data_IF_856967284793
#
_entry.id   IF_856967284793
#
_cell.length_a   1.000
_cell.length_b   1.000
_cell.length_c   1.000
_cell.angle_alpha   90.00
_cell.angle_beta   90.00
_cell.angle_gamma   90.00
#
_symmetry.space_group_name_H-M   'P 1'
#
loop_
_entity.id
_entity.type
_entity.pdbx_description
1 polymer ?
#
# COMPACT_ATOMS: atom_id res chain seq x y z
N UNK A 1 -32.21 137.68 4.23
CA UNK A 1 -32.98 137.13 3.20
C UNK A 1 -32.39 136.86 1.89
N UNK A 2 -32.19 137.57 0.84
CA UNK A 2 -31.59 137.12 -0.48
C UNK A 2 -29.91 136.40 -0.19
N UNK A 3 -29.11 136.72 0.74
CA UNK A 3 -27.84 136.66 0.73
C UNK A 3 -28.15 135.10 1.68
N UNK A 4 -28.86 134.72 2.76
CA UNK A 4 -29.33 133.43 3.60
C UNK A 4 -29.61 132.64 3.08
N UNK A 5 -30.73 132.72 1.59
CA UNK A 5 -30.89 131.68 0.66
C UNK A 5 -30.18 130.92 -0.20
N UNK A 6 -29.35 131.75 -0.37
CA UNK A 6 -27.91 131.67 -1.29
C UNK A 6 -26.96 130.44 -0.52
N UNK A 7 -26.91 131.31 0.63
CA UNK A 7 -25.76 130.06 1.56
C UNK A 7 -26.34 129.02 1.67
N UNK A 8 -27.56 128.91 2.05
CA UNK A 8 -28.34 127.22 2.32
C UNK A 8 -28.62 126.34 0.74
N UNK A 9 -28.41 127.23 -0.41
CA UNK A 9 -28.30 126.56 -1.82
C UNK A 9 -26.85 125.92 -1.99
N UNK A 10 -25.89 126.99 -1.09
CA UNK A 10 -24.94 126.64 -1.52
C UNK A 10 -24.62 125.50 -0.58
N UNK A 11 -24.87 125.38 0.67
CA UNK A 11 -24.37 124.03 1.49
C UNK A 11 -25.51 122.76 1.29
N UNK A 12 -26.21 123.09 0.81
CA UNK A 12 -27.48 122.25 0.14
C UNK A 12 -26.52 121.12 -1.01
N UNK A 13 -26.22 122.00 -1.77
CA UNK A 13 -25.05 121.43 -3.35
C UNK A 13 -23.75 121.00 -2.57
N UNK A 14 -23.25 121.26 -1.18
CA UNK A 14 -22.36 120.71 -0.89
C UNK A 14 -22.89 119.61 -0.50
N UNK A 15 -24.03 119.56 0.14
CA UNK A 15 -23.93 117.64 0.80
C UNK A 15 -24.44 116.95 -0.41
N UNK A 16 -25.39 117.39 -1.40
CA UNK A 16 -25.30 116.66 -2.48
C UNK A 16 -24.01 116.32 -3.10
N UNK A 17 -23.09 116.56 -3.59
CA UNK A 17 -21.98 116.42 -3.58
C UNK A 17 -21.14 115.60 -2.69
N UNK A 18 -20.86 115.85 -1.58
CA UNK A 18 -20.71 114.74 -0.85
C UNK A 18 -21.26 113.54 -0.42
N UNK A 19 -22.90 113.39 -0.50
CA UNK A 19 -23.11 112.26 -0.64
C UNK A 19 -23.66 111.01 -1.72
N UNK A 20 -23.37 112.12 -2.97
CA UNK A 20 -22.49 111.41 -4.18
C UNK A 20 -21.25 111.18 -4.37
N UNK A 21 -20.63 111.71 -3.78
CA UNK A 21 -19.21 110.92 -3.03
C UNK A 21 -18.79 109.77 -2.32
N UNK A 22 -19.57 109.76 -1.10
CA UNK A 22 -19.85 109.16 -0.47
C UNK A 22 -20.24 107.46 -0.86
N UNK A 23 -21.46 107.80 -1.48
CA UNK A 23 -21.77 106.60 -2.05
C UNK A 23 -21.05 105.95 -3.13
N UNK A 24 -20.08 106.73 -3.61
CA UNK A 24 -19.16 105.86 -5.31
C UNK A 24 -17.90 105.41 -4.28
N UNK A 25 -17.69 106.20 -2.96
CA UNK A 25 -16.20 105.53 -2.14
C UNK A 25 -16.86 104.33 -1.96
N UNK A 26 -18.35 104.05 -1.20
CA UNK A 26 -18.61 103.00 -1.12
C UNK A 26 -19.10 102.12 -1.75
N UNK A 27 -19.47 102.13 -2.90
CA UNK A 27 -19.46 101.24 -4.16
C UNK A 27 -18.16 100.70 -4.56
N UNK A 28 -17.11 101.25 -4.83
CA UNK A 28 -15.81 101.24 -5.13
C UNK A 28 -15.39 100.16 -4.07
N UNK A 29 -15.37 100.39 -2.51
CA UNK A 29 -15.25 99.38 -1.98
C UNK A 29 -15.48 98.64 -1.79
N UNK A 30 -16.80 98.14 -1.93
CA UNK A 30 -17.91 96.73 -2.07
C UNK A 30 -16.97 96.29 -3.25
N UNK A 31 -16.82 96.88 -4.54
CA UNK A 31 -16.39 96.40 -5.24
C UNK A 31 -15.08 95.76 -5.45
N UNK A 32 -13.88 96.85 -4.81
CA UNK A 32 -12.45 96.11 -4.12
C UNK A 32 -12.28 94.87 -3.39
N UNK A 33 -13.48 94.57 -2.10
CA UNK A 33 -13.63 93.82 -1.49
C UNK A 33 -13.83 92.56 -2.13
N UNK A 34 -14.75 92.66 -3.09
CA UNK A 34 -15.45 91.40 -3.46
C UNK A 34 -14.38 90.46 -5.14
N UNK A 35 -13.26 91.55 -5.66
CA UNK A 35 -12.00 91.46 -6.37
C UNK A 35 -11.08 90.74 -5.36
N UNK A 36 -10.91 90.86 -4.43
CA UNK A 36 -10.08 90.65 -3.05
C UNK A 36 -10.69 89.21 -3.24
N UNK A 37 -11.47 89.10 -2.41
CA UNK A 37 -12.23 87.46 -2.26
C UNK A 37 -12.29 86.34 -3.48
N UNK A 38 -12.58 87.27 -4.08
CA UNK A 38 -12.91 86.24 -5.64
C UNK A 38 -11.63 85.83 -6.04
N UNK A 39 -10.42 86.92 -5.76
CA UNK A 39 -9.31 86.50 -6.17
C UNK A 39 -8.55 85.21 -5.12
N UNK A 40 -8.95 85.43 -4.14
CA UNK A 40 -8.60 84.42 -2.89
C UNK A 40 -8.66 83.10 -2.94
N UNK A 41 -10.21 83.21 -3.43
CA UNK A 41 -10.85 81.69 -3.35
C UNK A 41 -10.57 81.25 -4.76
N UNK A 42 -10.40 81.87 -6.18
CA UNK A 42 -9.45 81.44 -6.91
C UNK A 42 -8.42 80.43 -6.70
N UNK A 43 -7.64 81.33 -5.81
CA UNK A 43 -6.16 80.64 -5.96
C UNK A 43 -6.51 79.56 -4.26
N UNK A 44 -7.10 79.43 -3.83
CA UNK A 44 -7.13 78.47 -2.65
C UNK A 44 -7.99 77.35 -3.85
N UNK A 45 -9.18 77.71 -4.45
CA UNK A 45 -9.07 76.36 -5.08
C UNK A 45 -8.36 76.04 -6.33
N UNK A 46 -7.13 76.51 -6.21
CA UNK A 46 -6.17 75.73 -7.69
C UNK A 46 -5.65 74.78 -6.67
N UNK A 47 -5.00 75.67 -5.55
CA UNK A 47 -4.43 74.99 -4.49
C UNK A 47 -4.63 73.69 -3.83
N UNK A 48 -6.16 73.54 -3.49
CA UNK A 48 -7.02 72.66 -3.65
C UNK A 48 -7.04 71.48 -4.34
N UNK A 49 -7.05 72.00 -6.01
CA UNK A 49 -7.31 71.26 -6.98
C UNK A 49 -5.25 70.35 -7.49
N UNK A 50 -4.71 71.09 -7.01
CA UNK A 50 -3.59 70.08 -6.99
C UNK A 50 -3.12 69.40 -5.91
N UNK A 51 -3.28 70.00 -4.68
CA UNK A 51 -3.58 69.07 -3.50
C UNK A 51 -4.14 67.36 -4.01
N UNK A 52 -5.52 67.53 -4.58
CA UNK A 52 -6.31 66.45 -4.59
C UNK A 52 -5.60 66.14 -6.04
N UNK A 53 -5.11 66.10 -6.83
CA UNK A 53 -4.20 65.67 -7.84
C UNK A 53 -3.37 65.09 -7.41
N UNK A 54 -2.65 65.47 -6.37
CA UNK A 54 -1.13 64.89 -6.12
C UNK A 54 -1.76 63.65 -4.92
N UNK A 55 -2.71 63.77 -4.31
CA UNK A 55 -3.16 62.66 -3.41
C UNK A 55 -3.71 61.56 -4.48
N UNK A 56 -4.46 61.57 -5.65
CA UNK A 56 -4.74 60.89 -6.48
C UNK A 56 -3.75 59.79 -7.62
N UNK A 57 -2.50 60.52 -7.38
CA UNK A 57 -1.69 60.27 -7.86
C UNK A 57 -0.81 59.07 -6.79
N UNK A 58 -0.93 59.43 -6.14
CA UNK A 58 -0.07 59.16 -4.66
C UNK A 58 -0.96 57.31 -4.32
N UNK A 59 -2.69 58.02 -4.83
CA UNK A 59 -3.24 56.41 -4.51
C UNK A 59 -3.15 55.61 -5.02
N UNK A 60 -3.30 56.10 -6.62
CA UNK A 60 -2.79 55.27 -7.91
C UNK A 60 -1.70 54.59 -7.68
N UNK A 61 -0.51 54.90 -7.64
CA UNK A 61 0.99 54.46 -7.20
C UNK A 61 0.93 53.74 -6.02
N UNK A 62 0.50 54.25 -4.80
CA UNK A 62 0.22 52.49 -3.65
C UNK A 62 -0.61 51.56 -4.05
N UNK A 63 -1.79 51.77 -5.17
CA UNK A 63 -2.23 50.85 -5.60
C UNK A 63 -1.95 49.71 -6.38
N UNK A 64 -0.76 50.17 -7.47
CA UNK A 64 0.10 49.43 -8.35
C UNK A 64 1.07 48.66 -7.79
N UNK A 65 1.42 49.31 -6.94
CA UNK A 65 2.58 48.79 -5.54
C UNK A 65 2.07 47.94 -5.00
N UNK A 66 0.53 47.85 -4.04
CA UNK A 66 0.32 47.01 -3.66
C UNK A 66 -0.07 45.62 -4.55
N UNK A 67 -0.21 46.19 -6.04
CA UNK A 67 -0.64 44.90 -6.30
C UNK A 67 0.55 44.08 -7.50
N UNK A 68 1.53 44.67 -7.50
CA UNK A 68 2.67 44.54 -7.95
C UNK A 68 3.58 43.25 -6.55
N UNK A 69 3.19 43.49 -5.79
CA UNK A 69 3.89 43.29 -4.39
C UNK A 69 3.27 41.81 -3.93
N UNK A 70 1.61 41.87 -4.43
CA UNK A 70 0.77 40.51 -3.98
C UNK A 70 1.01 39.94 -5.00
N UNK A 71 1.52 39.84 -6.66
CA UNK A 71 1.22 39.29 -7.53
C UNK A 71 2.48 38.63 -6.83
N UNK A 72 3.54 39.17 -6.64
CA UNK A 72 5.10 38.74 -6.50
C UNK A 72 5.27 37.73 -5.48
N UNK A 73 4.85 38.00 -4.22
CA UNK A 73 4.04 36.95 -2.70
C UNK A 73 3.25 35.78 -3.28
N UNK A 74 2.38 35.81 -4.55
CA UNK A 74 1.82 34.67 -4.99
C UNK A 74 2.77 34.09 -5.76
N UNK A 75 3.38 34.66 -6.70
CA UNK A 75 4.71 33.81 -7.50
C UNK A 75 5.44 33.58 -6.57
N UNK A 76 6.07 33.75 -5.31
CA UNK A 76 6.96 33.29 -4.45
C UNK A 76 6.20 31.98 -3.70
N UNK A 77 4.80 32.06 -3.62
CA UNK A 77 4.11 30.72 -2.62
C UNK A 77 4.04 29.76 -3.78
N UNK A 78 3.68 29.94 -5.18
CA UNK A 78 3.69 28.90 -6.07
C UNK A 78 5.04 28.25 -6.61
N UNK A 79 6.28 28.97 -6.39
CA UNK A 79 7.50 28.08 -6.53
C UNK A 79 7.97 27.41 -5.43
N UNK A 80 7.39 27.85 -4.34
CA UNK A 80 8.07 27.40 -3.05
C UNK A 80 7.01 26.09 -3.02
N UNK A 81 5.56 26.11 -3.42
CA UNK A 81 4.64 24.71 -4.08
C UNK A 81 5.28 23.73 -4.42
N UNK A 82 5.77 24.58 -5.85
CA UNK A 82 6.35 23.43 -6.76
C UNK A 82 7.41 22.75 -6.10
N UNK A 83 8.14 23.74 -5.72
CA UNK A 83 9.45 22.87 -5.35
C UNK A 83 9.07 21.93 -3.80
N UNK A 84 8.00 21.95 -3.38
CA UNK A 84 7.50 21.17 -2.22
C UNK A 84 6.68 19.77 -3.03
N UNK A 85 6.00 19.65 -3.92
CA UNK A 85 5.70 18.94 -4.50
C UNK A 85 6.65 18.59 -5.67
N UNK A 86 7.61 19.14 -5.89
CA UNK A 86 8.87 17.86 -6.63
C UNK A 86 9.32 17.25 -5.25
N UNK A 87 9.96 17.40 -4.47
CA UNK A 87 10.25 16.87 -2.97
C UNK A 87 9.30 15.86 -2.80
N UNK A 88 8.04 15.71 -2.77
CA UNK A 88 7.05 14.48 -2.41
C UNK A 88 7.12 13.65 -3.13
N UNK A 89 6.80 14.58 -4.77
CA UNK A 89 7.20 13.04 -6.28
C UNK A 89 8.56 12.07 -5.86
N UNK A 90 9.68 12.89 -5.83
CA UNK A 90 10.31 12.23 -5.13
C UNK A 90 10.70 10.77 -4.06
N UNK A 91 10.15 11.50 -2.83
CA UNK A 91 10.05 10.79 -1.95
C UNK A 91 8.88 9.69 -2.47
N UNK A 92 7.97 9.95 -2.78
CA UNK A 92 6.96 8.79 -3.47
C UNK A 92 7.49 8.00 -4.36
N UNK A 93 8.41 8.14 -5.55
CA UNK A 93 8.87 7.12 -6.71
C UNK A 93 10.28 6.58 -5.91
N UNK A 94 10.94 6.99 -4.63
CA UNK A 94 11.75 6.30 -3.94
C UNK A 94 11.09 5.27 -3.27
N UNK A 95 9.37 5.66 -2.38
CA UNK A 95 8.73 4.52 -1.82
C UNK A 95 8.43 3.35 -2.56
N UNK A 96 8.07 3.91 -3.92
CA UNK A 96 7.51 2.98 -4.91
C UNK A 96 8.15 1.89 -5.23
N UNK A 97 9.71 2.34 -5.33
CA UNK A 97 10.98 1.67 -5.52
C UNK A 97 11.36 0.67 -4.29
N UNK A 98 11.02 1.26 -3.51
CA UNK A 98 11.33 0.37 -2.01
C UNK A 98 10.08 -0.40 -1.96
N UNK A 99 8.84 -0.49 -2.36
CA UNK A 99 7.52 -1.28 -2.01
C UNK A 99 7.98 -2.69 -3.31
N UNK A 100 8.22 -2.39 -4.26
CA UNK A 100 8.39 -3.16 -5.38
C UNK A 100 10.19 -4.47 -4.97
N UNK A 101 10.78 -3.55 -4.38
CA UNK A 101 11.98 -4.47 -3.98
C UNK A 101 11.46 -5.52 -2.64
N UNK A 102 10.30 -4.87 -2.11
CA UNK A 102 9.95 -5.66 -0.82
C UNK A 102 9.12 -6.54 -1.24
N UNK A 103 8.29 -6.80 -2.35
CA UNK A 103 7.37 -7.38 -2.71
C UNK A 103 7.99 -8.61 -3.72
N UNK A 104 9.21 -8.21 -4.55
CA UNK A 104 10.13 -9.21 -5.47
C UNK A 104 10.81 -9.92 -4.33
N UNK A 105 11.08 -9.81 -3.05
CA UNK A 105 11.93 -10.64 -1.62
C UNK A 105 10.66 -11.26 -1.06
N UNK A 106 9.42 -11.11 -1.43
CA UNK A 106 8.42 -11.80 -0.36
C UNK A 106 8.28 -12.83 -1.55
N UNK A 107 8.07 -12.47 -3.27
CA UNK A 107 7.89 -13.39 -3.69
C UNK A 107 8.61 -14.54 -4.12
N UNK A 108 9.95 -14.19 -3.92
CA UNK A 108 11.45 -15.42 -3.77
C UNK A 108 11.26 -15.85 -2.50
N UNK A 109 10.82 -15.58 -1.31
CA UNK A 109 10.28 -16.06 -0.50
C UNK A 109 9.40 -17.68 -0.08
N UNK A 110 8.69 -16.39 -0.66
CA UNK A 110 7.18 -17.87 -1.28
C UNK A 110 7.66 -18.69 -2.03
N UNK A 111 8.61 -18.11 -3.18
CA UNK A 111 8.61 -20.17 -4.13
C UNK A 111 9.70 -20.67 -3.08
N UNK A 112 10.49 -20.00 -2.65
CA UNK A 112 11.66 -21.21 -1.95
C UNK A 112 10.82 -22.11 -0.93
N UNK A 113 10.15 -20.84 0.13
CA UNK A 113 9.50 -22.18 0.72
C UNK A 113 8.08 -22.91 0.55
N UNK A 114 7.95 -22.98 -1.07
CA UNK A 114 6.80 -23.78 -1.43
C UNK A 114 7.69 -24.76 -1.99
N UNK A 115 8.97 -24.26 -2.66
CA UNK A 115 9.63 -25.30 -2.97
C UNK A 115 9.96 -26.38 -1.65
N UNK A 116 10.57 -25.87 -0.89
CA UNK A 116 11.00 -26.49 0.50
C UNK A 116 9.62 -27.89 1.63
N UNK A 117 8.82 -27.24 1.10
CA UNK A 117 7.60 -28.02 1.55
C UNK A 117 7.06 -29.16 0.19
N UNK A 118 7.37 -28.44 -1.03
CA UNK A 118 7.24 -29.77 -1.76
C UNK A 118 7.88 -30.50 -1.80
N UNK A 119 9.29 -30.37 -1.70
CA UNK A 119 10.43 -31.84 -1.65
C UNK A 119 10.13 -32.71 -0.22
N UNK A 120 9.94 -32.28 0.71
CA UNK A 120 9.53 -32.56 1.95
C UNK A 120 8.58 -33.62 2.51
N UNK A 121 7.20 -32.93 1.05
CA UNK A 121 5.91 -33.88 1.29
C UNK A 121 6.50 -34.79 0.51
N UNK A 122 7.15 -35.01 -0.74
CA UNK A 122 7.53 -35.75 -1.71
C UNK A 122 8.62 -36.95 -1.22
N UNK A 123 9.30 -36.32 -0.26
CA UNK A 123 9.98 -37.56 0.81
C UNK A 123 9.49 -38.27 1.37
N UNK A 124 8.72 -37.71 2.23
CA UNK A 124 7.18 -38.12 2.91
C UNK A 124 6.84 -39.34 2.14
N UNK A 125 5.78 -39.19 1.48
CA UNK A 125 5.15 -40.06 0.69
C UNK A 125 5.85 -40.84 0.10
N UNK A 126 7.05 -40.72 -0.78
CA UNK A 126 7.99 -41.77 -0.88
C UNK A 126 8.80 -42.70 0.06
N UNK A 127 8.92 -42.36 1.35
CA UNK A 127 9.29 -43.34 2.26
C UNK A 127 8.48 -44.05 3.23
N UNK A 128 6.82 -43.48 2.75
CA UNK A 128 5.42 -44.06 3.43
C UNK A 128 5.33 -45.30 2.23
N UNK A 129 5.38 -45.00 1.02
CA UNK A 129 5.58 -45.88 -0.40
C UNK A 129 6.10 -47.10 -0.15
N UNK A 130 7.49 -47.07 0.19
CA UNK A 130 8.48 -47.68 0.64
C UNK A 130 8.37 -48.52 1.78
N UNK A 131 7.50 -48.05 3.06
CA UNK A 131 7.39 -48.60 4.05
C UNK A 131 6.52 -49.86 3.72
N UNK A 132 4.73 -49.03 2.63
CA UNK A 132 3.93 -50.13 2.07
C UNK A 132 4.22 -51.50 1.15
N UNK A 133 5.59 -51.34 0.67
CA UNK A 133 6.22 -52.25 -0.55
C UNK A 133 6.67 -53.19 0.67
N UNK A 134 7.64 -52.95 1.90
CA UNK A 134 8.04 -53.67 2.79
C UNK A 134 7.00 -54.86 3.44
N UNK A 135 5.62 -54.03 3.78
CA UNK A 135 5.00 -54.52 4.74
C UNK A 135 4.60 -55.91 3.73
N UNK A 136 4.33 -56.52 2.84
CA UNK A 136 3.83 -57.40 1.39
C UNK A 136 5.32 -58.80 2.07
N UNK A 137 5.81 -58.45 2.75
CA UNK A 137 6.32 -59.89 2.82
C UNK A 137 6.73 -59.88 4.30
N UNK A 138 5.90 -61.27 4.30
CA UNK A 138 6.67 -62.06 6.02
C UNK A 138 7.40 -63.10 5.87
N UNK A 139 7.90 -63.60 7.10
CA UNK A 139 8.72 -64.19 7.19
C UNK A 139 8.23 -65.54 8.44
N UNK A 140 8.20 -66.29 8.06
CA UNK A 140 7.93 -67.61 8.81
C UNK A 140 9.43 -68.36 9.35
N UNK A 141 9.43 -68.53 10.78
CA UNK A 141 10.46 -68.94 10.98
C UNK A 141 9.41 -70.58 11.73
N UNK A 142 10.84 -71.32 11.85
CA UNK A 142 10.50 -72.84 12.75
C UNK A 142 9.46 -73.36 11.62
N UNK A 143 9.37 -73.48 10.61
CA UNK A 143 8.77 -73.99 9.64
C UNK A 143 9.24 -75.22 8.94
N UNK A 144 8.69 -76.57 9.24
CA UNK A 144 9.81 -77.54 8.68
C UNK A 144 10.06 -78.16 7.23
N UNK A 145 11.33 -78.25 6.80
CA UNK A 145 11.28 -78.47 5.58
C UNK A 145 11.49 -80.01 5.42
N UNK A 146 10.50 -80.05 4.38
CA UNK A 146 10.45 -81.34 3.83
C UNK A 146 11.37 -81.74 2.53
N UNK A 147 12.03 -82.55 2.46
CA UNK A 147 12.52 -83.53 1.66
C UNK A 147 11.95 -83.33 -0.01
N UNK A 148 12.30 -82.59 -0.79
CA UNK A 148 11.74 -82.75 -2.03
C UNK A 148 12.63 -82.89 -2.45
N UNK A 149 13.00 -83.31 -4.15
CA UNK A 149 13.33 -84.08 -5.22
C UNK A 149 14.24 -82.69 -5.99
N UNK A 150 13.71 -81.75 -6.20
CA UNK A 150 14.15 -80.86 -7.17
C UNK A 150 13.83 -79.11 -6.24
N UNK A 151 13.88 -78.29 -7.12
CA UNK A 151 13.63 -76.86 -6.05
C UNK A 151 12.18 -76.10 -6.61
N UNK A 152 11.70 -76.76 -7.66
CA UNK A 152 9.86 -76.48 -7.87
C UNK A 152 9.57 -77.33 -6.80
N UNK A 153 9.53 -78.36 -6.46
CA UNK A 153 8.34 -79.39 -5.59
C UNK A 153 8.46 -78.53 -4.18
N UNK A 154 9.91 -77.86 -4.27
CA UNK A 154 9.99 -77.46 -2.75
C UNK A 154 9.09 -76.01 -2.59
N UNK A 155 9.37 -75.36 -3.53
CA UNK A 155 8.45 -74.12 -3.65
C UNK A 155 6.78 -74.14 -3.60
N UNK A 156 6.49 -75.26 -4.39
CA UNK A 156 4.48 -75.66 -4.14
C UNK A 156 4.56 -76.18 -2.90
N UNK A 157 5.38 -77.14 -1.98
CA UNK A 157 5.18 -77.91 -1.16
C UNK A 157 5.25 -76.39 0.51
N UNK A 158 6.13 -75.44 0.31
CA UNK A 158 6.02 -74.23 0.93
C UNK A 158 5.17 -73.35 0.20
N UNK A 159 4.70 -73.47 -0.40
CA UNK A 159 3.20 -72.35 -1.10
C UNK A 159 2.45 -72.76 -0.45
N UNK A 160 1.88 -74.19 -0.33
CA UNK A 160 0.85 -75.06 0.41
C UNK A 160 0.54 -74.81 1.80
N UNK A 161 1.93 -74.92 2.41
CA UNK A 161 1.70 -75.00 3.79
C UNK A 161 1.72 -73.48 4.06
N UNK A 162 2.17 -72.49 3.40
CA UNK A 162 1.78 -71.07 3.74
C UNK A 162 0.51 -70.88 3.32
N UNK A 163 -0.64 -71.14 2.13
CA UNK A 163 -1.45 -70.90 2.36
C UNK A 163 -2.50 -71.69 3.28
N UNK A 164 -2.17 -72.90 3.98
CA UNK A 164 -2.58 -73.56 5.33
C UNK A 164 -2.68 -72.84 6.07
N UNK A 165 -1.33 -72.00 6.64
CA UNK A 165 -1.23 -71.34 8.01
C UNK A 165 -2.15 -70.28 7.85
N UNK A 166 -2.38 -69.36 6.60
CA UNK A 166 -2.70 -68.02 6.44
C UNK A 166 -4.38 -68.25 6.11
N UNK A 167 -4.78 -69.79 5.54
CA UNK A 167 -6.31 -69.49 5.67
C UNK A 167 -6.83 -70.37 7.01
N UNK A 168 -6.40 -71.81 7.71
CA UNK A 168 -6.98 -72.36 8.43
C UNK A 168 -6.38 -71.67 10.12
N UNK A 169 -4.90 -71.37 10.11
CA UNK A 169 -4.65 -70.58 11.57
C UNK A 169 -5.34 -68.97 11.44
N UNK A 170 -4.91 -68.46 10.48
CA UNK A 170 -4.91 -66.94 10.96
C UNK A 170 -6.52 -66.49 10.27
N UNK A 171 -7.50 -67.23 9.58
CA UNK A 171 -8.23 -67.19 9.16
C UNK A 171 -8.61 -66.24 8.06
N UNK A 172 -7.51 -65.70 7.05
CA UNK A 172 -7.41 -64.53 6.32
C UNK A 172 -7.80 -65.57 4.63
N UNK A 173 -8.45 -65.70 4.10
CA UNK A 173 -9.39 -66.15 3.22
C UNK A 173 -8.73 -65.44 1.82
N UNK A 174 -8.47 -64.54 1.59
CA UNK A 174 -7.96 -63.15 0.56
C UNK A 174 -6.88 -62.98 0.36
N UNK A 175 -5.59 -63.78 0.54
CA UNK A 175 -4.20 -63.83 0.34
C UNK A 175 -3.98 -64.76 -0.67
N UNK A 176 -2.95 -63.83 -2.01
CA UNK A 176 -2.30 -64.40 -2.67
C UNK A 176 -0.95 -63.96 -2.51
N UNK A 177 -0.37 -65.56 -2.73
CA UNK A 177 1.46 -65.81 -2.28
C UNK A 177 1.80 -65.29 -3.63
N UNK A 178 2.48 -64.58 -4.14
CA UNK A 178 3.48 -64.26 -5.17
C UNK A 178 4.41 -64.96 -4.91
N UNK A 179 5.43 -65.10 -3.90
CA UNK A 179 6.38 -65.79 -4.11
C UNK A 179 6.88 -66.24 -3.00
N UNK A 180 7.80 -67.45 -2.62
CA UNK A 180 8.18 -68.05 -1.92
C UNK A 180 9.83 -68.63 -1.50
N UNK A 181 10.34 -67.97 -0.71
CA UNK A 181 11.93 -68.19 -0.08
C UNK A 181 12.15 -68.81 0.59
N UNK A 182 13.33 -69.78 1.10
CA UNK A 182 13.42 -69.89 2.03
C UNK A 182 14.91 -69.58 2.31
N UNK A 183 15.74 -68.42 3.61
CA UNK A 183 16.27 -67.73 3.13
C UNK A 183 17.46 -69.11 4.45
N UNK A 184 18.49 -68.54 3.30
CA UNK A 184 19.96 -69.24 3.87
C UNK A 184 20.30 -70.70 3.08
N UNK A 185 21.39 -70.72 3.34
CA UNK A 185 21.98 -72.64 2.50
C UNK A 185 21.96 -73.16 3.38
N UNK A 186 21.27 -74.36 2.52
CA UNK A 186 20.73 -75.61 3.29
C UNK A 186 22.13 -76.61 3.71
N UNK A 187 22.55 -76.83 4.87
CA UNK A 187 23.67 -77.03 5.94
C UNK A 187 23.43 -78.52 5.52
N UNK A 188 24.71 -79.09 5.25
CA UNK A 188 24.52 -80.42 5.16
C UNK A 188 26.02 -80.60 6.29
N UNK A 189 25.44 -81.04 7.44
CA UNK A 189 26.04 -81.25 8.48
C UNK A 189 25.96 -82.91 8.45
N UNK A 190 27.19 -83.32 8.38
CA UNK A 190 27.71 -85.16 8.52
C UNK A 190 27.41 -85.79 9.89
N UNK A 191 26.74 -85.28 10.93
CA UNK A 191 26.77 -85.32 12.14
C UNK A 191 25.89 -85.18 13.17
N UNK A 192 24.34 -86.13 12.62
CA UNK A 192 23.74 -86.18 14.03
C UNK A 192 22.74 -84.91 14.30
N UNK A 193 23.17 -83.42 14.23
CA UNK A 193 22.27 -82.62 14.97
C UNK A 193 21.03 -82.52 14.10
N UNK A 194 20.11 -81.97 14.91
CA UNK A 194 18.55 -81.54 14.92
C UNK A 194 18.81 -80.08 14.04
N UNK A 195 18.72 -80.41 12.42
CA UNK A 195 18.88 -79.28 11.91
C UNK A 195 17.73 -77.91 12.06
N UNK A 196 18.01 -77.28 12.64
CA UNK A 196 17.18 -75.79 12.58
C UNK A 196 16.61 -75.53 11.36
N UNK A 197 15.33 -75.75 10.98
CA UNK A 197 14.52 -75.48 9.62
C UNK A 197 14.87 -73.98 9.33
N UNK A 198 14.95 -74.03 8.00
CA UNK A 198 15.06 -72.11 7.04
C UNK A 198 14.15 -71.74 7.06
N UNK A 199 14.36 -70.42 7.76
CA UNK A 199 13.33 -69.64 7.34
C UNK A 199 12.85 -69.29 6.22
N UNK A 200 11.45 -69.20 6.03
CA UNK A 200 10.61 -68.87 4.72
C UNK A 200 10.03 -67.32 4.32
N UNK A 201 10.55 -67.40 3.38
CA UNK A 201 10.09 -65.45 2.93
C UNK A 201 9.19 -65.65 2.18
N UNK A 202 7.95 -64.90 2.27
CA UNK A 202 6.43 -65.03 1.70
C UNK A 202 6.40 -63.87 0.83
N UNK A 203 6.23 -63.55 -0.18
CA UNK A 203 5.77 -62.18 -0.59
C UNK A 203 4.26 -62.27 -1.16
N UNK A 204 3.77 -61.66 0.03
CA UNK A 204 2.29 -61.54 -0.30
C UNK A 204 1.84 -60.51 -1.75
N UNK A 205 0.95 -60.67 -2.50
CA UNK A 205 0.11 -59.43 -3.48
C UNK A 205 -0.53 -58.91 -2.63
N UNK A 206 -1.25 -57.89 -3.23
CA UNK A 206 -2.04 -56.45 -2.38
C UNK A 206 -3.13 -57.25 -1.50
N UNK A 207 -2.96 -57.29 -0.61
CA UNK A 207 -4.34 -57.35 -0.12
C UNK A 207 -5.70 -56.68 0.27
N UNK A 208 -6.14 -56.75 -1.06
CA UNK A 208 -7.00 -56.10 -0.84
C UNK A 208 -8.18 -56.09 0.66
N UNK A 209 -7.51 -54.99 1.39
CA UNK A 209 -8.36 -55.23 2.39
C UNK A 209 -9.62 -55.43 2.83
N UNK A 210 -10.33 -56.70 2.76
CA UNK A 210 -11.32 -56.73 3.13
C UNK A 210 -12.13 -55.76 4.34
N UNK A 211 -12.44 -54.65 4.40
CA UNK A 211 -12.85 -54.46 5.50
C UNK A 211 -14.19 -54.74 6.29
N UNK A 212 -13.77 -55.90 6.98
CA UNK A 212 -14.47 -56.17 8.01
C UNK A 212 -14.17 -55.20 9.07
N UNK A 213 -14.60 -54.15 9.11
CA UNK A 213 -14.91 -53.29 10.42
C UNK A 213 -14.62 -53.90 11.48
N UNK A 214 -13.42 -53.84 12.68
CA UNK A 214 -13.05 -54.09 13.91
C UNK A 214 -14.71 -54.28 14.68
N UNK A 215 -14.79 -55.02 15.05
CA UNK A 215 -16.35 -54.92 16.29
C UNK A 215 -16.06 -54.59 17.75
N UNK A 216 -14.94 -54.63 17.58
CA UNK A 216 -14.00 -54.49 18.81
C UNK A 216 -13.49 -53.07 19.45
N UNK A 217 -13.73 -51.93 18.44
CA UNK A 217 -14.00 -50.52 18.09
C UNK A 217 -15.02 -49.60 18.43
N UNK A 218 -16.05 -50.38 19.03
CA UNK A 218 -17.58 -49.37 19.56
C UNK A 218 -17.63 -49.89 20.53
N UNK A 219 -17.10 -50.40 21.77
CA UNK A 219 -17.33 -49.91 23.19
C UNK A 219 -16.38 -48.81 23.74
#
# INVERSE_FOLDING_TARGET
MKKELKELQDEHKKTVVWMEKYENDMKEKVREGNVEEESENKDENKKAMVRMESYEKDMKKKAREGNEEGENEKRYENNDMKRELGKIKEHMEKMQKKLEEVNNKWKRMGEDLQESITKKVVEILEEREEKKKRIKNVVIYNLEEKEARNWREQIENDQVVCMDIFTNEMQVDDIEIVETVRLGRKEQTEQGEERKPRALLVKLSEVKQSTKKCLRCQT
#
